data_IF_724783052316
#
_entry.id   IF_724783052316
#
_cell.length_a   1.000
_cell.length_b   1.000
_cell.length_c   1.000
_cell.angle_alpha   90.00
_cell.angle_beta   90.00
_cell.angle_gamma   90.00
#
_symmetry.space_group_name_H-M   'P 1'
#
loop_
_entity.id
_entity.type
_entity.pdbx_description
1 polymer ?
#
# COMPACT_ATOMS: atom_id res chain seq x y z
N UNK A 1 -13.52 -1.37 -15.14
CA UNK A 1 -13.27 -2.84 -14.42
C UNK A 1 -11.47 -2.75 -14.05
N UNK A 2 -11.07 -1.83 -13.52
CA UNK A 2 -9.40 -1.20 -12.98
C UNK A 2 -9.19 -2.70 -12.64
N UNK A 3 -7.40 -2.74 -12.96
CA UNK A 3 -6.73 -3.72 -12.33
C UNK A 3 -5.74 -3.34 -11.21
N UNK A 4 -5.74 -4.00 -9.92
CA UNK A 4 -5.18 -3.45 -8.90
C UNK A 4 -3.40 -4.24 -9.06
N UNK A 5 -2.64 -3.93 -8.72
CA UNK A 5 -1.26 -4.46 -7.83
C UNK A 5 -1.35 -4.05 -6.41
N UNK A 6 -1.52 -5.20 -5.52
CA UNK A 6 -1.50 -5.33 -4.00
C UNK A 6 -0.01 -5.17 -3.36
N UNK A 7 0.85 -4.51 -3.28
CA UNK A 7 2.20 -4.87 -2.84
C UNK A 7 2.15 -4.93 -0.94
N UNK A 8 2.65 -5.96 -0.77
CA UNK A 8 2.68 -6.34 0.97
C UNK A 8 3.81 -5.35 1.20
N UNK A 9 4.30 -5.04 2.38
CA UNK A 9 5.33 -4.67 2.72
C UNK A 9 4.81 -5.32 4.59
N UNK A 10 5.31 -6.32 5.13
CA UNK A 10 5.35 -6.92 6.78
C UNK A 10 6.20 -7.28 7.07
N UNK A 11 6.65 -7.32 8.33
CA UNK A 11 7.62 -7.85 9.35
C UNK A 11 7.05 -9.14 9.82
N UNK A 12 5.68 -9.17 10.12
CA UNK A 12 4.90 -10.27 10.97
C UNK A 12 3.51 -11.24 10.31
N UNK A 13 3.76 -10.87 9.29
CA UNK A 13 2.19 -10.82 8.20
C UNK A 13 0.60 -10.01 8.44
N UNK A 14 0.83 -9.25 9.62
CA UNK A 14 -0.44 -8.27 9.70
C UNK A 14 -1.01 -7.83 8.39
N UNK A 15 0.09 -6.91 7.52
CA UNK A 15 0.00 -6.20 6.40
C UNK A 15 -0.75 -7.58 5.20
N UNK A 16 -0.31 -8.37 4.93
CA UNK A 16 -0.65 -9.48 4.39
C UNK A 16 -2.31 -9.93 4.50
N UNK A 17 -2.76 -9.94 5.54
CA UNK A 17 -4.04 -10.23 6.07
C UNK A 17 -5.03 -9.26 5.86
N UNK A 18 -4.70 -8.07 6.12
CA UNK A 18 -5.16 -7.16 5.62
C UNK A 18 -4.98 -6.28 4.07
N UNK A 19 -4.18 -7.28 3.26
CA UNK A 19 -3.89 -7.04 1.60
C UNK A 19 -4.86 -8.41 1.21
N UNK A 20 -4.66 -9.17 1.88
CA UNK A 20 -5.79 -10.68 0.89
C UNK A 20 -7.24 -9.84 1.48
N UNK A 21 -7.44 -9.25 2.26
CA UNK A 21 -9.09 -8.94 2.76
C UNK A 21 -9.25 -7.37 1.60
N UNK A 22 -8.35 -7.05 1.54
CA UNK A 22 -8.63 -5.66 0.32
C UNK A 22 -8.60 -6.39 -0.84
N UNK A 23 -8.22 -7.66 -1.58
CA UNK A 23 -7.90 -8.01 -2.79
C UNK A 23 -9.50 -8.60 -2.66
N UNK A 24 -9.81 -9.41 -1.74
CA UNK A 24 -11.66 -9.52 -1.63
C UNK A 24 -12.27 -9.01 -1.79
N UNK A 25 -12.39 -8.12 -1.04
CA UNK A 25 -13.04 -6.62 -1.21
C UNK A 25 -13.35 -5.89 -2.63
N UNK A 26 -12.06 -6.18 -3.16
CA UNK A 26 -11.78 -5.37 -4.44
C UNK A 26 -12.02 -5.93 -5.55
N UNK A 27 -12.33 -7.51 -5.71
CA UNK A 27 -12.68 -8.47 -6.29
C UNK A 27 -14.24 -7.97 -6.06
N UNK A 28 -15.10 -8.65 -5.05
CA UNK A 28 -16.24 -8.74 -4.93
C UNK A 28 -17.26 -6.94 -5.92
N UNK A 29 -16.27 -6.38 -5.56
CA UNK A 29 -16.35 -4.66 -6.52
C UNK A 29 -16.50 -5.09 -8.03
N UNK A 30 -15.78 -6.28 -8.31
CA UNK A 30 -15.59 -6.07 -10.13
C UNK A 30 -14.54 -5.68 -10.57
N UNK A 31 -13.64 -5.43 -9.62
CA UNK A 31 -12.30 -5.05 -10.15
C UNK A 31 -11.64 -6.29 -10.17
N UNK A 32 -10.24 -6.62 -10.76
CA UNK A 32 -9.30 -7.28 -10.72
C UNK A 32 -7.77 -6.85 -9.99
N UNK A 33 -8.10 -7.35 -8.72
CA UNK A 33 -6.64 -6.95 -7.52
C UNK A 33 -6.18 -8.68 -7.51
N UNK A 34 -4.90 -8.27 -7.24
CA UNK A 34 -3.88 -9.44 -7.39
C UNK A 34 -2.68 -8.84 -5.73
N UNK A 35 -2.70 -9.51 -4.85
CA UNK A 35 -1.53 -9.67 -3.98
C UNK A 35 -0.28 -9.81 -4.28
N UNK A 36 0.81 -9.25 -3.83
CA UNK A 36 2.33 -9.78 -4.29
C UNK A 36 2.97 -9.35 -2.80
N UNK A 37 3.04 -10.52 -1.74
CA UNK A 37 3.55 -10.95 -0.64
C UNK A 37 5.01 -10.21 -0.48
N UNK A 38 6.15 -10.90 -1.49
CA UNK A 38 7.37 -10.41 -2.06
C UNK A 38 7.66 -9.47 -3.03
N UNK A 39 7.21 -8.41 -2.94
CA UNK A 39 7.38 -7.28 -4.51
C UNK A 39 8.31 -7.10 -4.90
N UNK A 40 8.30 -7.33 -6.07
CA UNK A 40 9.78 -6.72 -7.02
C UNK A 40 9.18 -6.33 -7.97
N UNK A 41 10.33 -5.41 -8.74
CA UNK A 41 10.30 -3.71 -9.41
C UNK A 41 9.84 -4.14 -10.88
N UNK A 42 9.83 -5.97 -11.16
CA UNK A 42 9.09 -6.75 -12.24
C UNK A 42 7.81 -6.75 -12.18
N UNK A 43 7.24 -6.43 -10.63
CA UNK A 43 5.46 -7.09 -10.59
C UNK A 43 5.18 -5.63 -10.95
N UNK A 44 5.77 -4.86 -10.49
CA UNK A 44 5.35 -3.16 -10.13
C UNK A 44 5.32 -2.50 -11.62
N UNK A 45 6.13 -2.90 -12.76
CA UNK A 45 6.21 -2.07 -13.64
C UNK A 45 5.11 -2.74 -14.85
N UNK A 46 4.53 -3.63 -14.83
CA UNK A 46 2.93 -3.77 -15.96
C UNK A 46 1.59 -2.91 -15.22
N UNK A 47 1.64 -2.06 -13.60
CA UNK A 47 0.87 -0.89 -13.11
C UNK A 47 1.15 0.53 -13.48
N UNK A 48 2.07 0.54 -13.69
CA UNK A 48 2.65 2.49 -14.14
C UNK A 48 1.48 2.80 -14.82
N UNK A 49 0.35 2.49 -16.11
CA UNK A 49 -0.09 2.77 -16.08
C UNK A 49 -2.03 2.71 -15.19
N UNK A 50 -2.28 1.84 -14.22
CA UNK A 50 -3.28 1.20 -13.43
C UNK A 50 -3.22 1.96 -12.84
N UNK A 51 -3.39 1.06 -11.30
CA UNK A 51 -3.87 1.10 -10.02
C UNK A 51 -3.01 0.52 -9.12
N UNK A 52 -2.53 1.00 -8.37
CA UNK A 52 -1.56 0.07 -7.03
C UNK A 52 -2.26 0.71 -5.77
N UNK A 53 -2.29 -0.36 -4.70
CA UNK A 53 -2.25 -0.36 -3.08
C UNK A 53 -1.47 -0.95 -2.90
N UNK A 54 -0.09 0.06 -1.70
CA UNK A 54 0.41 -0.16 -1.40
C UNK A 54 0.19 -0.29 0.36
N UNK A 55 -0.08 -1.98 0.68
CA UNK A 55 -0.26 -1.90 1.95
C UNK A 55 1.05 -2.59 2.97
N UNK A 56 1.61 -1.32 3.59
CA UNK A 56 2.74 -1.81 4.61
C UNK A 56 2.64 -1.27 6.03
N UNK A 57 3.84 -2.33 7.08
CA UNK A 57 3.53 -2.15 8.28
C UNK A 57 4.88 -1.05 8.22
N UNK A 58 5.58 -0.27 9.46
CA UNK A 58 6.61 0.58 9.90
C UNK A 58 7.16 -0.42 10.67
N UNK A 59 8.59 -0.44 10.62
CA UNK A 59 9.03 -1.49 11.61
C UNK A 59 10.19 -0.62 12.61
N UNK A 60 10.70 -0.92 13.25
CA UNK A 60 11.61 -0.10 14.31
C UNK A 60 11.87 0.94 14.98
N UNK A 61 12.29 2.27 14.11
CA UNK A 61 12.02 3.70 14.42
C UNK A 61 11.51 4.48 13.21
N UNK A 62 10.39 3.77 12.64
CA UNK A 62 10.27 4.28 11.30
C UNK A 62 10.50 4.10 9.82
N UNK A 63 11.17 2.39 9.93
CA UNK A 63 11.71 1.77 8.80
C UNK A 63 10.38 1.76 7.58
N UNK A 64 11.05 0.68 6.75
CA UNK A 64 10.71 0.37 5.87
C UNK A 64 10.97 -1.58 6.22
N UNK A 65 9.87 -2.63 6.22
CA UNK A 65 9.87 -4.10 6.18
C UNK A 65 11.03 -4.50 5.07
N UNK A 66 12.11 -5.39 5.18
CA UNK A 66 12.83 -6.04 4.45
C UNK A 66 12.00 -6.35 3.54
N UNK A 67 10.87 -6.75 3.18
CA UNK A 67 9.85 -7.64 2.56
C UNK A 67 9.80 -6.18 1.09
N UNK A 68 9.43 -5.49 1.57
CA UNK A 68 9.16 -4.05 0.64
C UNK A 68 10.25 -3.25 0.52
N UNK A 69 11.47 -3.55 0.97
CA UNK A 69 12.47 -2.50 0.50
C UNK A 69 13.11 -2.73 -0.71
N UNK A 70 13.12 -3.81 -0.96
CA UNK A 70 13.88 -3.81 -2.44
C UNK A 70 12.61 -3.09 -3.60
N UNK A 71 12.01 -3.53 -3.36
CA UNK A 71 10.80 -2.13 -4.10
C UNK A 71 11.03 -1.18 -4.22
N UNK A 72 10.70 -0.60 -2.85
CA UNK A 72 11.11 0.91 -2.53
C UNK A 72 12.04 1.28 -3.62
N UNK A 73 13.31 0.62 -3.11
CA UNK A 73 14.57 1.35 -3.42
C UNK A 73 14.66 1.10 -5.39
N UNK A 74 13.82 0.24 -5.69
CA UNK A 74 13.68 -0.04 -7.52
C UNK A 74 13.06 1.19 -7.93
N UNK A 75 11.73 1.49 -7.68
CA UNK A 75 10.96 2.48 -7.73
C UNK A 75 11.72 3.54 -7.65
N UNK A 76 12.33 4.14 -6.28
CA UNK A 76 13.16 4.96 -6.90
C UNK A 76 14.37 5.53 -7.81
N UNK A 77 15.28 3.79 -7.85
CA UNK A 77 16.00 4.06 -8.62
C UNK A 77 16.05 4.47 -10.04
N UNK A 78 14.71 3.40 -10.61
CA UNK A 78 14.38 3.20 -12.06
C UNK A 78 13.07 3.75 -12.24
N UNK A 79 12.79 3.92 -11.76
CA UNK A 79 11.62 4.56 -12.80
C UNK A 79 11.25 5.89 -12.53
N UNK A 80 11.51 6.88 -11.49
CA UNK A 80 11.69 8.40 -11.14
C UNK A 80 10.44 9.11 -12.12
N UNK A 81 9.70 8.71 -12.87
CA UNK A 81 8.67 9.54 -13.70
C UNK A 81 7.00 8.64 -13.81
N UNK A 82 6.14 8.51 -13.06
CA UNK A 82 5.20 7.64 -13.70
C UNK A 82 3.60 8.27 -13.46
N UNK A 83 3.41 9.18 -13.79
CA UNK A 83 2.32 10.56 -14.42
C UNK A 83 1.06 9.81 -14.48
N UNK A 84 1.10 8.74 -15.07
CA UNK A 84 -0.05 7.81 -15.29
C UNK A 84 -0.97 6.88 -13.92
N UNK A 85 0.31 6.70 -13.38
CA UNK A 85 -0.07 5.57 -12.22
C UNK A 85 -0.72 6.16 -11.14
N UNK A 86 -1.94 5.30 -10.55
CA UNK A 86 -3.05 5.47 -9.98
C UNK A 86 -2.66 4.79 -8.21
N UNK A 87 -2.45 5.66 -6.98
CA UNK A 87 -1.97 4.56 -5.92
C UNK A 87 -2.96 4.56 -4.63
N UNK A 88 -2.90 4.18 -4.24
CA UNK A 88 -3.42 4.10 -2.62
C UNK A 88 -2.22 3.45 -1.64
N UNK A 89 -2.80 3.88 -0.16
CA UNK A 89 -1.74 3.46 0.94
C UNK A 89 -2.20 3.47 1.59
N UNK A 90 -2.30 1.90 2.32
CA UNK A 90 -2.44 1.82 4.14
C UNK A 90 -1.13 1.51 5.03
N UNK A 91 -1.31 2.44 5.79
CA UNK A 91 0.14 2.64 6.47
C UNK A 91 -0.37 1.74 7.85
N UNK A 92 0.48 0.70 8.32
CA UNK A 92 0.40 0.16 9.85
C UNK A 92 1.11 0.65 10.78
N UNK A 93 1.08 1.05 12.25
CA UNK A 93 1.89 1.93 12.85
C UNK A 93 1.51 1.39 14.40
N UNK A 94 2.25 1.99 15.36
CA UNK A 94 1.71 1.76 16.76
C UNK A 94 2.39 3.61 17.25
N UNK A 95 1.24 4.04 17.26
CA UNK A 95 1.43 5.79 17.76
C UNK A 95 2.29 6.05 19.21
N UNK A 96 2.64 4.96 19.95
CA UNK A 96 3.87 4.78 20.89
C UNK A 96 4.69 5.18 20.41
N UNK A 97 5.31 4.57 19.36
CA UNK A 97 6.77 5.11 18.18
C UNK A 97 6.52 6.43 17.63
N UNK A 98 7.71 7.34 17.80
CA UNK A 98 7.49 8.87 17.49
C UNK A 98 7.10 9.20 16.14
N UNK A 99 7.57 7.75 15.20
CA UNK A 99 7.33 7.20 13.69
C UNK A 99 6.30 6.70 13.50
N UNK A 100 5.39 7.40 13.46
CA UNK A 100 3.94 6.82 13.31
C UNK A 100 3.32 6.84 11.95
N UNK A 101 2.71 5.49 11.65
CA UNK A 101 3.04 5.12 10.07
C UNK A 101 4.21 5.81 8.95
N UNK A 102 5.28 5.85 9.65
CA UNK A 102 5.92 6.75 8.75
C UNK A 102 6.56 5.51 7.58
N UNK A 103 6.50 4.47 7.10
CA UNK A 103 6.38 3.01 5.87
C UNK A 103 5.53 3.67 4.86
N UNK A 104 4.66 3.99 5.93
CA UNK A 104 3.39 4.11 4.31
C UNK A 104 3.72 5.82 3.98
N UNK A 105 3.88 6.51 4.79
CA UNK A 105 4.27 8.44 4.28
C UNK A 105 5.39 8.10 3.32
N UNK A 106 6.65 7.09 3.64
CA UNK A 106 7.40 7.27 2.47
C UNK A 106 7.20 6.67 1.03
N UNK A 107 6.59 6.03 0.89
CA UNK A 107 5.82 5.61 0.20
C UNK A 107 4.75 6.74 -0.79
N UNK A 108 4.37 7.27 -0.14
CA UNK A 108 3.56 8.45 -0.59
C UNK A 108 4.49 9.62 -1.33
N UNK A 109 5.61 9.92 -0.17
CA UNK A 109 6.31 11.02 -1.06
C UNK A 109 7.28 10.52 -1.88
N UNK A 110 7.18 9.53 -2.28
CA UNK A 110 8.36 8.79 -3.17
C UNK A 110 7.59 8.84 -4.40
N UNK A 111 6.11 8.23 -4.21
CA UNK A 111 5.20 8.41 -5.79
C UNK A 111 5.10 9.96 -5.88
N UNK A 112 4.94 10.69 -5.14
CA UNK A 112 4.41 12.21 -5.35
C UNK A 112 5.37 12.92 -5.88
N UNK A 113 6.98 12.32 -5.39
CA UNK A 113 7.72 13.17 -6.22
C UNK A 113 7.83 12.49 -7.74
N UNK A 114 7.38 11.21 -8.10
CA UNK A 114 7.46 10.67 -9.53
C UNK A 114 6.54 11.13 -9.68
N UNK A 115 5.29 12.45 -9.09
CA UNK A 115 3.82 12.95 -10.43
C UNK A 115 2.80 11.36 -10.81
N UNK A 116 3.07 10.33 -9.80
CA UNK A 116 2.06 9.36 -9.39
C UNK A 116 0.57 10.42 -8.69
N UNK A 117 -0.59 10.13 -9.39
CA UNK A 117 -1.76 10.19 -8.61
C UNK A 117 -2.21 9.63 -7.62
N UNK A 118 -2.46 10.06 -6.19
CA UNK A 118 -3.15 9.44 -5.15
C UNK A 118 -4.66 9.64 -5.11
N UNK A 119 -5.27 8.51 -5.27
CA UNK A 119 -6.75 7.90 -4.68
C UNK A 119 -6.84 7.81 -3.75
N UNK A 120 -7.52 9.26 -3.03
CA UNK A 120 -8.17 9.38 -1.98
C UNK A 120 -6.97 9.99 -1.48
N UNK A 121 -7.17 9.66 0.27
CA UNK A 121 -6.87 9.24 1.67
C UNK A 121 -5.82 8.47 1.99
N UNK A 122 -4.81 8.34 2.45
CA UNK A 122 -3.87 7.40 2.74
C UNK A 122 -4.72 6.72 4.09
N UNK A 123 -4.64 5.09 4.35
CA UNK A 123 -5.41 5.30 5.59
C UNK A 123 -4.21 4.73 6.54
N UNK A 124 -4.32 5.40 8.22
CA UNK A 124 -3.61 5.13 9.26
C UNK A 124 -3.88 4.23 10.14
N UNK A 125 -3.61 3.14 10.14
CA UNK A 125 -4.17 2.35 11.39
C UNK A 125 -3.00 2.30 12.50
N UNK A 126 -3.46 2.82 13.60
CA UNK A 126 -2.86 2.66 14.96
C UNK A 126 -3.34 0.95 15.77
N UNK A 127 -1.92 0.34 15.91
CA UNK A 127 -1.81 -1.08 16.14
C UNK A 127 -2.01 -0.94 17.80
N UNK A 128 -2.05 0.45 18.67
CA UNK A 128 -2.07 0.37 19.91
C UNK A 128 -3.48 1.11 20.70
N UNK A 129 -4.15 1.40 19.82
CA UNK A 129 -5.66 1.63 19.91
C UNK A 129 -6.38 0.78 19.29
N UNK A 130 -6.04 0.38 17.85
CA UNK A 130 -6.98 -0.67 17.35
C UNK A 130 -6.34 -2.07 16.93
N UNK A 131 -5.88 -3.38 17.68
CA UNK A 131 -4.86 -4.43 17.49
C UNK A 131 -5.43 -5.53 16.12
N UNK A 132 -7.04 -4.61 15.79
CA UNK A 132 -7.28 -5.90 14.81
C UNK A 132 -7.64 -4.65 13.33
N UNK A 133 -6.16 -4.53 12.60
CA UNK A 133 -6.40 -3.99 11.45
C UNK A 133 -7.16 -3.93 10.37
N UNK A 134 -8.03 -5.26 10.06
CA UNK A 134 -8.84 -5.13 9.26
C UNK A 134 -10.15 -4.78 9.45
N UNK A 135 -10.93 -4.24 11.24
CA UNK A 135 -11.97 -3.37 11.14
C UNK A 135 -11.88 -1.97 10.74
N UNK A 136 -10.26 -1.82 10.27
CA UNK A 136 -10.27 0.12 9.53
C UNK A 136 -10.21 -0.20 8.10
N UNK A 137 -9.25 -1.19 8.27
CA UNK A 137 -8.56 -1.53 6.44
C UNK A 137 -10.13 -2.00 5.72
N UNK A 138 -11.00 -2.88 6.25
CA UNK A 138 -11.87 -3.28 4.89
C UNK A 138 -12.92 -2.22 4.96
N UNK A 139 -13.74 -1.61 5.57
CA UNK A 139 -14.56 -0.29 5.44
C UNK A 139 -13.56 0.82 4.39
N UNK A 140 -12.71 0.90 4.79
CA UNK A 140 -11.72 2.30 4.27
C UNK A 140 -11.22 1.66 2.44
N UNK A 141 -10.88 0.14 2.58
CA UNK A 141 -10.94 -0.24 1.06
C UNK A 141 -12.37 -0.23 0.18
N UNK A 142 -13.38 -0.48 0.87
CA UNK A 142 -14.70 -0.55 0.27
C UNK A 142 -15.08 0.40 -0.12
N UNK A 143 -14.56 1.81 0.36
CA UNK A 143 -14.58 3.43 0.40
C UNK A 143 -13.96 3.55 -0.97
N UNK A 144 -12.47 3.40 -0.98
CA UNK A 144 -11.74 3.56 -2.09
C UNK A 144 -11.64 2.63 -3.33
N UNK A 145 -12.26 1.74 -3.24
CA UNK A 145 -12.84 0.86 -4.82
C UNK A 145 -13.32 1.53 -5.09
N UNK A 146 -14.89 2.40 -4.83
CA UNK A 146 -15.29 3.39 -5.65
C UNK A 146 -15.35 4.53 -6.28
N UNK A 147 -13.41 4.70 -5.82
CA UNK A 147 -13.05 5.92 -6.58
C UNK A 147 -12.50 4.91 -7.64
N UNK A 148 -12.15 3.95 -7.91
CA UNK A 148 -11.58 3.22 -8.90
C UNK A 148 -12.48 3.15 -10.43
N UNK A 149 -12.13 3.46 -11.79
CA UNK A 149 -12.96 3.80 -12.81
C UNK A 149 -12.20 2.71 -13.56
#
# INVERSE_FOLDING_TARGET
MAEIGIFVGTMYGNSLLVAEEAEAILTAQGHKATVFEDPELSDWLPYQDKYVLVVTSTTGQGGLPDSIVPLFQGIKDSLGFQPNLRYGVIALGDSSYVNFCNGGKQFDALLQEQSAQRVGEMLLIDASENPEPETESNPWVEQWGTLLS
#
